data_IF_666420106209
#
_entry.id   IF_666420106209
#
_cell.length_a   1.000
_cell.length_b   1.000
_cell.length_c   1.000
_cell.angle_alpha   90.00
_cell.angle_beta   90.00
_cell.angle_gamma   90.00
#
_symmetry.space_group_name_H-M   'P 1'
#
loop_
_entity.id
_entity.type
_entity.pdbx_description
1 polymer ?
#
# COMPACT_ATOMS: atom_id res chain seq x y z
N UNK A 1 -21.03 10.62 4.86
CA UNK A 1 -21.29 11.43 3.83
C UNK A 1 -20.05 12.70 4.59
N UNK A 2 -20.60 13.33 5.19
CA UNK A 2 -19.38 14.24 5.42
C UNK A 2 -17.78 14.57 5.50
N UNK A 3 -17.41 13.53 5.46
CA UNK A 3 -15.88 13.31 5.72
C UNK A 3 -15.64 13.28 3.99
N UNK A 4 -16.74 12.93 3.06
CA UNK A 4 -16.43 12.89 1.57
C UNK A 4 -16.07 13.97 0.73
N UNK A 5 -17.27 14.34 1.36
CA UNK A 5 -17.03 16.27 0.85
C UNK A 5 -16.27 17.25 1.41
N UNK A 6 -15.54 17.28 2.55
CA UNK A 6 -14.60 17.52 3.09
C UNK A 6 -12.93 17.20 2.63
N UNK A 7 -13.06 15.82 2.29
CA UNK A 7 -11.88 15.37 2.35
C UNK A 7 -11.47 15.55 0.75
N UNK A 8 -12.78 15.48 -0.40
CA UNK A 8 -12.23 15.48 -1.48
C UNK A 8 -11.49 17.58 -2.10
N UNK A 9 -12.20 18.32 -1.68
CA UNK A 9 -11.38 19.65 -2.12
C UNK A 9 -9.87 19.29 -1.05
N UNK A 10 -9.77 19.29 0.03
CA UNK A 10 -8.67 19.02 1.08
C UNK A 10 -7.48 18.15 0.24
N UNK A 11 -7.68 17.02 0.27
CA UNK A 11 -6.64 16.54 -0.13
C UNK A 11 -5.85 16.84 -1.23
N UNK A 12 -6.21 17.71 -2.06
CA UNK A 12 -4.99 18.64 -2.80
C UNK A 12 -4.41 19.14 -2.54
N UNK A 13 -4.93 19.88 -1.71
CA UNK A 13 -4.00 21.02 -0.54
C UNK A 13 -2.94 19.99 0.09
N UNK A 14 -3.29 19.19 0.78
CA UNK A 14 -2.64 18.08 1.80
C UNK A 14 -1.64 17.42 1.01
N UNK A 15 -2.25 16.94 -0.32
CA UNK A 15 -0.79 16.58 -0.83
C UNK A 15 -0.12 17.20 -1.61
N UNK A 16 -0.20 18.61 -1.91
CA UNK A 16 0.41 19.73 -2.07
C UNK A 16 1.66 20.23 -1.13
N UNK A 17 1.31 20.03 0.23
CA UNK A 17 1.85 20.59 1.41
C UNK A 17 2.93 19.43 1.29
N UNK A 18 2.32 18.20 1.30
CA UNK A 18 3.22 17.08 1.82
C UNK A 18 4.39 16.60 0.94
N UNK A 19 3.91 17.25 -0.48
CA UNK A 19 4.94 17.40 -1.75
C UNK A 19 5.95 18.07 -1.47
N UNK A 20 5.28 19.12 -1.03
CA UNK A 20 6.53 20.40 -0.64
C UNK A 20 7.35 20.00 0.71
N UNK A 21 6.87 19.43 1.80
CA UNK A 21 7.54 19.06 3.09
C UNK A 21 8.77 17.77 2.54
N UNK A 22 8.08 17.26 1.74
CA UNK A 22 9.21 15.93 1.49
C UNK A 22 10.01 15.98 0.28
N UNK A 23 10.02 17.23 -0.22
CA UNK A 23 11.07 18.02 -1.30
C UNK A 23 11.75 18.40 -1.16
N UNK A 24 11.23 18.97 0.18
CA UNK A 24 12.57 20.02 0.82
C UNK A 24 13.54 19.33 1.49
N UNK A 25 13.09 18.03 2.49
CA UNK A 25 13.54 17.50 3.52
C UNK A 25 14.13 16.13 2.86
N UNK A 26 14.17 16.00 1.48
CA UNK A 26 15.01 15.14 0.62
C UNK A 26 14.16 13.60 0.99
N UNK A 27 13.23 13.50 1.66
CA UNK A 27 12.97 12.15 1.59
C UNK A 27 12.11 11.50 0.61
N UNK A 28 11.33 12.59 0.11
CA UNK A 28 10.61 11.94 -1.32
C UNK A 28 11.30 11.32 -2.48
N UNK A 29 12.87 11.89 -2.47
CA UNK A 29 13.84 11.90 -3.68
C UNK A 29 14.62 10.79 -2.74
N UNK A 30 15.13 10.56 -1.88
CA UNK A 30 15.65 9.47 -0.92
C UNK A 30 14.77 8.14 -1.31
N UNK A 31 13.37 8.06 -1.66
CA UNK A 31 12.74 6.73 -1.46
C UNK A 31 12.66 6.62 -2.77
N UNK A 32 12.46 7.55 -3.66
CA UNK A 32 12.16 7.32 -4.96
C UNK A 32 13.62 6.95 -5.46
N UNK A 33 15.12 6.89 -5.19
CA UNK A 33 16.29 6.40 -5.32
C UNK A 33 16.12 5.43 -5.16
N UNK A 34 16.18 4.96 -3.55
CA UNK A 34 15.67 3.34 -3.10
C UNK A 34 15.11 2.28 -3.64
N UNK A 35 13.78 2.52 -3.95
CA UNK A 35 13.27 2.08 -4.94
C UNK A 35 13.54 1.57 -6.08
N UNK A 36 14.03 2.40 -6.59
CA UNK A 36 15.23 2.72 -8.19
C UNK A 36 15.90 1.19 -7.54
N UNK A 37 17.05 1.79 -6.97
CA UNK A 37 18.32 0.72 -6.73
C UNK A 37 18.11 -0.45 -6.40
N UNK A 38 16.83 -0.55 -5.77
CA UNK A 38 16.51 -2.00 -5.05
C UNK A 38 15.78 -2.96 -5.97
N UNK A 39 15.83 -2.78 -7.14
CA UNK A 39 14.67 -3.68 -8.51
C UNK A 39 15.32 -4.39 -8.72
N UNK A 40 16.86 -4.34 -8.93
CA UNK A 40 17.59 -5.28 -9.62
C UNK A 40 18.18 -6.26 -8.43
N UNK A 41 17.96 -7.42 -8.19
CA UNK A 41 18.13 -8.43 -7.17
C UNK A 41 17.22 -8.46 -6.23
N UNK A 42 16.00 -7.41 -6.10
CA UNK A 42 15.32 -6.91 -4.83
C UNK A 42 14.89 -8.35 -4.16
N UNK A 43 14.57 -9.37 -4.67
CA UNK A 43 14.22 -10.78 -3.71
C UNK A 43 15.87 -11.47 -3.04
N UNK A 44 17.09 -11.36 -3.25
CA UNK A 44 18.20 -11.17 -2.52
C UNK A 44 18.51 -10.34 -1.30
N UNK A 45 17.98 -9.05 -1.91
CA UNK A 45 18.22 -8.21 -0.98
C UNK A 45 17.28 -7.61 -0.16
N UNK A 46 16.02 -7.89 0.28
CA UNK A 46 14.89 -7.74 0.71
C UNK A 46 14.74 -9.93 1.51
N UNK A 47 16.12 -10.59 1.28
CA UNK A 47 15.79 -11.34 1.77
C UNK A 47 14.62 -12.19 1.99
N UNK A 48 13.85 -12.53 0.81
CA UNK A 48 12.60 -12.85 0.57
C UNK A 48 12.61 -14.18 0.26
N UNK A 49 12.20 -15.51 1.20
CA UNK A 49 11.97 -16.88 1.14
C UNK A 49 10.92 -17.07 0.58
N UNK A 50 9.73 -16.59 0.50
CA UNK A 50 8.75 -17.61 0.37
C UNK A 50 7.98 -17.24 -1.36
N UNK A 51 7.12 -17.74 -1.80
CA UNK A 51 6.67 -17.27 -3.33
C UNK A 51 6.03 -16.06 -3.03
N UNK A 52 6.45 -15.84 -4.55
CA UNK A 52 6.12 -14.23 -4.83
C UNK A 52 5.31 -14.09 -5.84
N UNK A 53 4.90 -12.76 -6.15
CA UNK A 53 3.77 -13.34 -7.34
C UNK A 53 4.34 -13.13 -8.25
N UNK A 54 3.81 -13.49 -9.16
CA UNK A 54 3.39 -14.10 -10.41
C UNK A 54 3.47 -12.38 -11.51
N UNK A 55 4.01 -12.37 -12.54
CA UNK A 55 3.71 -11.12 -13.33
C UNK A 55 2.27 -10.12 -13.64
N UNK A 56 1.58 -11.22 -14.01
CA UNK A 56 0.29 -10.93 -14.09
C UNK A 56 -0.56 -10.30 -12.42
N UNK A 57 -0.06 -11.25 -11.29
CA UNK A 57 -0.13 -10.67 -10.03
C UNK A 57 0.24 -9.27 -9.69
N UNK A 58 1.52 -9.09 -9.78
CA UNK A 58 2.46 -7.56 -9.65
C UNK A 58 1.69 -6.57 -10.60
N UNK A 59 1.25 -7.23 -12.38
CA UNK A 59 0.62 -5.90 -12.78
C UNK A 59 -0.53 -5.76 -11.92
N UNK A 60 -1.79 -6.60 -11.51
CA UNK A 60 -2.93 -6.60 -11.11
C UNK A 60 -2.21 -5.87 -9.14
N UNK A 61 -1.51 -5.63 -8.38
CA UNK A 61 -1.12 -5.10 -7.28
C UNK A 61 -1.11 -3.68 -7.95
N UNK A 62 -0.07 -3.35 -8.63
CA UNK A 62 0.64 -2.02 -9.18
C UNK A 62 -0.72 -1.13 -9.55
N UNK A 63 -1.29 -2.12 -10.19
CA UNK A 63 -2.93 -1.22 -10.60
C UNK A 63 -3.90 -1.08 -9.49
N UNK A 64 -3.61 -2.04 -8.08
CA UNK A 64 -4.29 -1.51 -7.12
C UNK A 64 -3.54 -0.33 -6.39
N UNK A 65 -2.35 -0.09 -6.08
CA UNK A 65 -1.51 0.61 -5.37
C UNK A 65 -1.77 2.27 -6.26
N UNK A 66 -1.53 2.23 -7.88
CA UNK A 66 -1.74 3.14 -8.51
C UNK A 66 -3.72 4.09 -8.20
N UNK A 67 -4.14 2.73 -8.32
CA UNK A 67 -5.90 3.14 -7.84
C UNK A 67 -6.12 4.07 -6.31
N UNK A 68 -5.48 3.64 -5.70
CA UNK A 68 -5.23 3.71 -3.95
C UNK A 68 -4.77 5.25 -4.02
N UNK A 69 -3.73 5.38 -5.00
CA UNK A 69 -3.10 6.77 -4.74
C UNK A 69 -3.95 8.19 -5.30
N UNK A 70 -4.69 7.28 -6.31
CA UNK A 70 -6.22 8.35 -7.09
C UNK A 70 -7.46 8.80 -5.60
N UNK A 71 -7.44 7.61 -5.23
CA UNK A 71 -8.67 7.48 -4.03
C UNK A 71 -8.41 8.91 -3.24
N UNK A 72 -9.38 9.05 -1.82
CA UNK A 72 -9.51 9.88 -0.89
C UNK A 72 -9.90 9.44 -0.37
N UNK A 73 -10.91 8.52 -0.06
CA UNK A 73 -11.14 7.85 1.21
C UNK A 73 -9.83 7.10 2.08
N UNK A 74 -9.64 7.61 2.86
CA UNK A 74 -8.62 6.87 3.67
C UNK A 74 -9.02 5.26 4.09
N UNK A 75 -9.88 4.90 3.96
CA UNK A 75 -10.80 3.70 4.37
C UNK A 75 -10.42 3.05 2.93
N UNK A 76 -11.05 3.39 1.72
CA UNK A 76 -11.05 3.02 0.48
C UNK A 76 -9.53 2.41 -0.17
N UNK A 77 -8.48 3.08 0.58
CA UNK A 77 -7.27 3.38 0.43
C UNK A 77 -6.61 2.18 0.65
N UNK A 78 -7.31 2.00 2.17
CA UNK A 78 -6.56 0.41 3.23
C UNK A 78 -7.54 -0.69 2.57
N UNK A 79 -8.33 -0.58 2.15
CA UNK A 79 -9.19 -1.50 1.19
C UNK A 79 -8.43 -2.29 0.02
N UNK A 80 -7.83 -1.37 -1.04
CA UNK A 80 -6.52 -1.42 -1.73
C UNK A 80 -5.71 -2.43 -1.36
N UNK A 81 -4.95 -1.60 -0.15
CA UNK A 81 -3.48 -2.00 0.44
C UNK A 81 -3.79 -3.73 0.88
N UNK A 82 -5.15 -3.47 1.53
CA UNK A 82 -5.16 -4.79 2.30
C UNK A 82 -5.59 -6.17 1.03
N UNK A 83 -5.83 -5.72 -0.16
CA UNK A 83 -6.16 -6.42 -1.28
C UNK A 83 -4.81 -7.22 -1.76
N UNK A 84 -3.80 -5.99 -1.68
CA UNK A 84 -2.46 -6.04 -2.29
C UNK A 84 -1.71 -7.57 -1.08
N UNK A 85 -2.32 -6.60 -0.21
CA UNK A 85 -1.53 -7.92 1.09
C UNK A 85 -1.98 -9.64 1.16
N UNK A 86 -3.21 -9.56 1.25
CA UNK A 86 -4.24 -10.75 0.65
C UNK A 86 -3.39 -11.82 -0.50
N UNK A 87 -3.31 -10.39 -1.75
CA UNK A 87 -2.22 -11.43 -2.60
C UNK A 87 -1.18 -11.96 -2.53
N UNK A 88 -0.40 -10.96 -1.52
CA UNK A 88 1.13 -11.59 -1.36
C UNK A 88 0.98 -12.74 -0.03
N UNK A 89 -0.24 -13.02 0.65
CA UNK A 89 -0.21 -13.79 1.38
C UNK A 89 -0.67 -14.95 0.91
N UNK A 90 -1.29 -15.02 -0.30
CA UNK A 90 -1.82 -16.12 -1.35
C UNK A 90 -0.38 -16.91 -2.09
N UNK A 91 0.29 -15.72 -2.40
CA UNK A 91 1.17 -15.86 -3.14
C UNK A 91 2.47 -16.84 -2.46
N UNK A 92 2.36 -16.44 -1.05
CA UNK A 92 3.27 -17.06 -0.35
C UNK A 92 2.81 -18.32 0.36
N UNK A 93 2.21 -18.75 0.23
CA UNK A 93 1.11 -19.83 0.83
C UNK A 93 1.18 -21.02 -0.39
N UNK A 94 1.01 -20.71 -1.48
CA UNK A 94 1.13 -21.80 -2.86
C UNK A 94 2.69 -22.53 -2.93
N UNK A 95 3.32 -22.40 -2.67
CA UNK A 95 4.80 -22.93 -2.75
C UNK A 95 4.90 -24.04 -1.86
N UNK A 96 4.79 -23.93 -0.46
CA UNK A 96 4.83 -24.61 0.30
C UNK A 96 3.78 -25.38 1.27
N UNK A 97 3.76 -26.53 2.18
CA UNK A 97 3.21 -26.87 2.98
C UNK A 97 3.61 -26.27 4.64
N UNK A 98 4.61 -25.37 4.40
CA UNK A 98 5.31 -24.67 6.12
C UNK A 98 4.40 -23.58 5.98
N UNK A 99 4.16 -23.34 7.51
CA UNK A 99 3.31 -22.12 8.06
C UNK A 99 4.38 -20.90 7.98
N UNK A 100 3.63 -20.47 6.79
CA UNK A 100 4.53 -18.78 6.36
C UNK A 100 3.76 -18.37 7.53
N UNK A 101 5.32 -17.05 8.21
CA UNK A 101 4.78 -16.45 9.12
C UNK A 101 4.97 -15.21 9.16
N UNK A 102 4.39 -14.06 9.61
CA UNK A 102 4.19 -12.92 9.84
C UNK A 102 5.66 -12.49 9.76
N UNK A 103 6.61 -12.99 10.40
CA UNK A 103 8.08 -12.26 9.45
C UNK A 103 8.38 -12.60 8.06
N UNK A 104 7.69 -13.64 7.10
CA UNK A 104 7.89 -13.46 5.80
C UNK A 104 7.16 -12.45 5.17
N UNK A 105 6.35 -12.16 5.84
CA UNK A 105 5.56 -11.32 4.87
C UNK A 105 6.04 -9.63 4.68
N UNK A 106 6.56 -9.56 5.84
CA UNK A 106 7.38 -8.12 5.24
C UNK A 106 8.08 -8.10 4.03
N UNK A 107 8.76 -8.90 3.95
CA UNK A 107 10.14 -9.03 2.94
C UNK A 107 9.28 -8.95 1.69
N UNK A 108 7.89 -10.45 1.59
CA UNK A 108 7.59 -10.06 0.32
C UNK A 108 6.46 -9.16 -0.65
N UNK A 109 6.17 -8.42 0.93
CA UNK A 109 5.00 -7.31 0.58
C UNK A 109 6.28 -6.00 -0.02
N UNK A 110 7.34 -6.44 1.01
CA UNK A 110 8.39 -4.93 0.41
C UNK A 110 9.06 -5.22 -1.13
N UNK A 111 9.13 -6.43 -1.40
CA UNK A 111 8.94 -6.61 -3.04
C UNK A 111 8.34 -5.96 -4.04
N UNK A 112 6.79 -6.51 -3.71
CA UNK A 112 6.13 -5.81 -4.53
C UNK A 112 6.09 -4.43 -4.38
N UNK A 113 6.08 -3.53 -3.47
CA UNK A 113 6.57 -2.11 -3.27
C UNK A 113 7.55 -1.60 -4.17
N UNK A 114 8.78 -2.14 -4.58
CA UNK A 114 10.02 -2.16 -4.65
C UNK A 114 9.49 -2.48 -6.49
N UNK A 115 9.19 -3.34 -6.91
CA UNK A 115 8.68 -3.87 -8.04
C UNK A 115 7.99 -3.32 -8.84
N UNK A 116 6.78 -2.21 -7.95
CA UNK A 116 6.00 -1.24 -8.68
C UNK A 116 6.49 0.14 -8.99
N UNK A 117 7.39 0.31 -7.73
CA UNK A 117 7.85 1.60 -8.13
C UNK A 117 7.13 2.67 -7.97
N UNK A 118 6.46 2.88 -6.91
CA UNK A 118 5.38 4.39 -6.63
C UNK A 118 6.05 5.03 -5.52
N UNK A 119 6.95 5.77 -5.29
CA UNK A 119 7.31 6.83 -4.84
C UNK A 119 6.25 7.40 -3.70
N UNK A 120 5.05 8.20 -4.16
CA UNK A 120 4.37 8.77 -4.05
C UNK A 120 3.22 8.12 -2.52
N UNK A 121 3.73 6.60 -2.74
CA UNK A 121 2.85 5.79 -1.37
C UNK A 121 3.62 6.49 -0.21
N UNK A 122 4.65 6.53 -0.02
CA UNK A 122 4.89 7.57 1.46
C UNK A 122 3.83 8.29 1.60
N UNK A 123 3.76 9.59 0.96
CA UNK A 123 2.54 10.38 1.15
C UNK A 123 0.70 10.33 1.18
N UNK A 124 0.81 8.82 0.46
CA UNK A 124 -0.65 8.01 0.35
C UNK A 124 -0.90 7.82 1.97
N UNK A 125 0.51 6.82 2.58
CA UNK A 125 0.38 6.45 3.88
C UNK A 125 0.41 7.53 5.04
N UNK A 126 1.15 8.40 5.04
CA UNK A 126 0.86 9.74 5.73
C UNK A 126 -0.53 9.94 5.76
N UNK A 127 -0.83 10.48 4.66
CA UNK A 127 -2.58 10.53 4.40
C UNK A 127 -3.38 9.74 4.84
N UNK A 128 -3.64 8.43 5.03
CA UNK A 128 -4.02 7.50 5.78
C UNK A 128 -3.68 7.40 7.12
N UNK A 129 -2.67 7.54 7.72
CA UNK A 129 -2.24 7.79 9.10
C UNK A 129 -2.54 8.39 9.65
N UNK A 130 -3.05 9.99 9.58
CA UNK A 130 -3.21 11.39 10.01
C UNK A 130 -4.96 11.15 10.10
N UNK A 131 -5.64 10.52 9.09
CA UNK A 131 -7.11 10.61 8.62
C UNK A 131 -8.28 8.92 9.22
N UNK A 132 -7.20 8.23 9.21
CA UNK A 132 -8.08 7.04 9.81
C UNK A 132 -8.20 7.46 11.42
N UNK A 133 -9.48 7.00 11.56
CA UNK A 133 -9.98 6.98 12.84
C UNK A 133 -10.04 5.71 13.47
N UNK A 134 -9.54 5.20 14.45
CA UNK A 134 -9.01 3.89 14.82
C UNK A 134 -10.08 3.05 14.94
N UNK A 135 -11.23 3.60 15.06
CA UNK A 135 -13.04 2.79 15.04
C UNK A 135 -13.33 2.39 14.05
N UNK A 136 -12.90 2.71 12.99
CA UNK A 136 -13.20 2.28 11.72
C UNK A 136 -12.38 0.99 10.86
N UNK A 137 -11.90 0.49 12.04
CA UNK A 137 -10.07 -0.20 11.77
C UNK A 137 -10.75 -1.77 12.82
N UNK A 138 -12.06 -1.50 14.14
CA UNK A 138 -12.48 -2.25 14.76
C UNK A 138 -13.52 -2.66 13.90
N UNK A 139 -14.11 -4.39 14.67
CA UNK A 139 -14.96 -5.07 14.52
C UNK A 139 -16.23 -4.85 13.82
N UNK A 140 -16.64 -3.87 14.75
CA UNK A 140 -18.32 -3.24 14.31
C UNK A 140 -18.10 -2.03 12.84
N UNK A 141 -16.55 -1.72 12.94
CA UNK A 141 -16.87 -0.52 11.23
C UNK A 141 -16.47 -1.42 10.47
N UNK A 142 -16.31 -3.19 10.62
CA UNK A 142 -16.25 -3.85 9.39
C UNK A 142 -17.07 -4.20 9.00
N UNK A 143 -18.42 -4.15 9.19
CA UNK A 143 -19.50 -4.39 8.48
C UNK A 143 -19.71 -3.00 7.56
N UNK A 144 -19.60 -1.97 7.63
CA UNK A 144 -19.49 -0.72 6.56
C UNK A 144 -18.68 -1.30 5.65
N UNK A 145 -17.36 -1.67 5.96
CA UNK A 145 -16.70 -2.29 5.09
C UNK A 145 -16.84 -3.35 4.03
N UNK A 146 -17.25 -3.70 4.46
CA UNK A 146 -17.84 -5.24 4.15
C UNK A 146 -18.83 -4.89 3.07
N UNK A 147 -20.10 -3.94 3.11
CA UNK A 147 -21.17 -3.50 2.53
C UNK A 147 -20.62 -2.73 1.54
N UNK A 148 -19.16 -2.65 1.65
CA UNK A 148 -18.73 -1.56 0.10
C UNK A 148 -17.88 -2.65 -0.99
N UNK A 149 -17.77 -3.79 -0.85
CA UNK A 149 -16.88 -4.61 -1.10
C UNK A 149 -17.64 -5.63 -2.24
N UNK A 150 -19.33 -5.62 -2.30
CA UNK A 150 -19.68 -5.90 -2.70
C UNK A 150 -21.00 -4.90 -4.18
N UNK A 151 -19.98 -4.37 -4.75
CA UNK A 151 -20.51 -3.12 -5.70
C UNK A 151 -19.07 -3.58 -6.79
#
# INVERSE_FOLDING_TARGET
ALFGCVLKPLKIQLQQTLISLHTQDGSLQKITDSLLAYQEGALERLAVRVGVLDARGMDRAKAKLTLMQRGHSPIDKVLLLLQVCKSVYKAMGTQSDQDVGSEDFLPALSYVLVQCNIPQLLLETEYMMELLEPSWLTGEGKEELALKTHI
#
